data_IF_816749749517
#
_entry.id   IF_816749749517
#
_cell.length_a   1.000
_cell.length_b   1.000
_cell.length_c   1.000
_cell.angle_alpha   90.00
_cell.angle_beta   90.00
_cell.angle_gamma   90.00
#
_symmetry.space_group_name_H-M   'P 1'
#
loop_
_entity.id
_entity.type
_entity.pdbx_description
1 polymer ?
#
# COMPACT_ATOMS: atom_id res chain seq x y z
N UNK A 1 -23.33 -11.56 3.48
CA UNK A 1 -23.82 -9.93 3.55
C UNK A 1 -22.51 -8.88 3.87
N UNK A 2 -21.90 -8.97 5.07
CA UNK A 2 -21.01 -8.58 5.98
C UNK A 2 -19.61 -9.03 5.14
N UNK A 3 -19.17 -10.39 4.57
CA UNK A 3 -18.04 -10.80 4.28
C UNK A 3 -17.97 -10.63 2.82
N UNK A 4 -19.20 -9.84 2.33
CA UNK A 4 -19.42 -9.31 0.85
C UNK A 4 -18.60 -7.77 0.86
N UNK A 5 -18.78 -7.39 2.15
CA UNK A 5 -18.90 -5.70 2.84
C UNK A 5 -17.01 -5.79 3.02
N UNK A 6 -16.33 -6.82 3.60
CA UNK A 6 -15.18 -7.17 4.16
C UNK A 6 -14.05 -7.76 3.18
N UNK A 7 -14.47 -8.07 1.93
CA UNK A 7 -14.08 -8.77 0.60
C UNK A 7 -13.60 -7.30 -0.02
N UNK A 8 -15.35 -6.66 -0.54
CA UNK A 8 -14.91 -5.60 -1.46
C UNK A 8 -14.21 -4.03 -0.60
N UNK A 9 -14.53 -4.29 0.14
CA UNK A 9 -13.45 -3.28 1.40
C UNK A 9 -11.71 -3.75 1.41
N UNK A 10 -11.13 -4.70 1.22
CA UNK A 10 -10.02 -5.17 1.64
C UNK A 10 -9.55 -5.33 0.08
N UNK A 11 -10.27 -6.26 -0.71
CA UNK A 11 -9.84 -6.57 -1.95
C UNK A 11 -9.60 -5.66 -3.34
N UNK A 12 -10.50 -5.29 -3.02
CA UNK A 12 -10.46 -3.93 -4.23
C UNK A 12 -10.08 -2.52 -3.42
N UNK A 13 -10.31 -2.43 -2.09
CA UNK A 13 -9.34 -1.06 -1.38
C UNK A 13 -8.40 -0.95 -1.21
N UNK A 14 -7.42 -2.33 -1.65
CA UNK A 14 -6.05 -2.59 -1.32
C UNK A 14 -5.44 -2.17 -3.16
N UNK A 15 -6.20 -2.75 -3.93
CA UNK A 15 -6.08 -2.64 -5.37
C UNK A 15 -6.00 -0.51 -5.76
N UNK A 16 -7.03 -0.38 -5.26
CA UNK A 16 -7.29 1.12 -5.03
C UNK A 16 -6.26 2.25 -4.90
N UNK A 17 -6.09 1.60 -3.02
CA UNK A 17 -5.40 2.72 -2.53
C UNK A 17 -3.80 2.36 -3.44
N UNK A 18 -3.17 0.99 -3.10
CA UNK A 18 -2.06 0.80 -3.97
C UNK A 18 -1.83 1.69 -5.17
N UNK A 19 -2.48 1.81 -6.01
CA UNK A 19 -2.71 2.89 -7.40
C UNK A 19 -2.89 4.12 -6.75
N UNK A 20 -3.50 4.68 -5.78
CA UNK A 20 -3.28 5.72 -5.68
C UNK A 20 -2.67 6.10 -4.72
N UNK A 21 -1.47 5.39 -3.77
CA UNK A 21 -0.42 5.92 -3.47
C UNK A 21 0.70 5.48 -4.77
N UNK A 22 1.27 5.10 -5.62
CA UNK A 22 1.86 5.00 -6.58
C UNK A 22 1.55 6.20 -7.71
N UNK A 23 0.38 6.82 -7.82
CA UNK A 23 0.00 8.05 -8.77
C UNK A 23 0.78 9.05 -7.83
N UNK A 24 0.62 9.54 -6.72
CA UNK A 24 0.89 10.01 -5.67
C UNK A 24 2.57 10.31 -5.36
N UNK A 25 3.10 9.06 -5.72
CA UNK A 25 4.60 8.90 -5.69
C UNK A 25 5.65 8.49 -6.83
N UNK A 26 4.90 8.40 -7.96
CA UNK A 26 5.74 7.87 -8.97
C UNK A 26 6.85 9.07 -9.67
N UNK A 27 6.57 10.61 -9.12
CA UNK A 27 7.47 11.42 -9.41
C UNK A 27 8.09 12.10 -8.62
N UNK A 28 8.26 11.62 -7.49
CA UNK A 28 8.64 12.39 -6.22
C UNK A 28 10.17 12.58 -6.18
N UNK A 29 11.19 11.78 -6.62
CA UNK A 29 12.34 12.30 -6.77
C UNK A 29 12.89 12.85 -7.86
N UNK A 30 11.90 12.54 -8.96
CA UNK A 30 12.16 12.86 -10.22
C UNK A 30 11.60 14.54 -10.23
N UNK A 31 10.70 15.03 -10.30
CA UNK A 31 10.18 16.33 -9.84
C UNK A 31 11.52 17.29 -9.18
N UNK A 32 11.92 16.75 -7.62
CA UNK A 32 12.95 17.36 -7.42
C UNK A 32 14.21 17.62 -8.10
N UNK A 33 14.41 15.90 -8.73
CA UNK A 33 16.03 16.47 -9.41
C UNK A 33 15.54 17.40 -10.27
N UNK A 34 14.82 17.39 -11.50
CA UNK A 34 14.55 18.46 -12.38
C UNK A 34 14.74 20.00 -11.89
N UNK A 35 13.98 20.00 -11.03
CA UNK A 35 14.17 21.58 -10.36
C UNK A 35 15.34 22.18 -9.17
N UNK A 36 16.01 21.17 -9.36
CA UNK A 36 17.34 21.25 -8.66
C UNK A 36 17.05 21.68 -7.34
N UNK A 37 16.83 21.06 -6.73
CA UNK A 37 15.89 20.64 -5.24
C UNK A 37 16.89 20.07 -4.65
N UNK A 38 17.06 18.53 -5.22
CA UNK A 38 18.03 17.53 -4.55
C UNK A 38 19.43 18.02 -4.43
N UNK A 39 20.00 18.39 -5.91
CA UNK A 39 21.63 19.65 -5.84
C UNK A 39 21.45 20.55 -4.93
N UNK A 40 20.71 21.74 -4.47
CA UNK A 40 20.36 22.25 -3.64
C UNK A 40 20.43 21.43 -2.38
N UNK A 41 19.67 20.84 -1.64
CA UNK A 41 20.32 19.92 -0.67
C UNK A 41 21.37 19.61 -0.23
N UNK A 42 21.89 19.01 -1.58
CA UNK A 42 23.55 18.47 -1.40
C UNK A 42 24.47 19.72 -0.93
N UNK A 43 23.97 21.08 -1.13
CA UNK A 43 25.29 21.85 -0.64
C UNK A 43 24.90 21.98 1.04
N UNK A 44 24.02 21.59 1.43
CA UNK A 44 24.09 21.26 2.67
C UNK A 44 25.06 20.35 3.57
N UNK A 45 25.26 20.37 4.87
CA UNK A 45 25.79 19.00 5.75
C UNK A 45 24.18 17.87 5.77
N UNK A 46 23.76 17.32 5.12
CA UNK A 46 22.62 16.52 5.02
C UNK A 46 22.75 15.09 4.39
N UNK A 47 22.72 14.46 4.85
CA UNK A 47 23.00 12.51 4.23
C UNK A 47 22.01 12.47 3.45
N UNK A 48 22.10 11.57 2.36
CA UNK A 48 21.45 11.50 1.38
C UNK A 48 20.38 9.89 1.85
N UNK A 49 20.73 9.92 3.09
CA UNK A 49 19.96 8.45 3.64
C UNK A 49 18.17 9.43 4.17
N UNK A 50 19.21 11.06 4.94
CA UNK A 50 17.99 11.69 5.67
C UNK A 50 17.01 12.27 4.20
N UNK A 51 17.42 12.51 3.37
CA UNK A 51 16.01 13.03 2.02
C UNK A 51 15.42 11.49 1.56
N UNK A 52 15.59 10.21 1.99
CA UNK A 52 14.62 9.38 1.25
C UNK A 52 13.90 8.74 2.46
N UNK A 53 14.24 9.18 4.22
CA UNK A 53 13.42 8.42 5.09
C UNK A 53 12.31 9.88 5.37
N UNK A 54 12.82 11.49 5.14
CA UNK A 54 12.41 11.93 5.36
C UNK A 54 10.81 12.16 4.25
N UNK A 55 11.21 11.64 3.05
CA UNK A 55 10.22 11.50 1.62
C UNK A 55 9.39 10.20 2.27
N UNK A 56 9.60 9.46 2.49
CA UNK A 56 8.96 8.37 3.20
C UNK A 56 8.09 8.67 4.59
N UNK A 57 8.96 9.34 5.34
CA UNK A 57 7.45 9.89 6.54
C UNK A 57 6.59 10.90 6.09
N UNK A 58 6.88 11.77 5.48
CA UNK A 58 6.08 13.21 4.74
C UNK A 58 5.07 12.39 4.21
N UNK A 59 5.12 11.56 2.72
CA UNK A 59 3.98 10.59 2.43
C UNK A 59 3.01 9.74 3.38
N UNK A 60 4.24 8.71 3.96
CA UNK A 60 3.76 7.99 4.82
C UNK A 60 2.24 8.23 5.54
N UNK A 61 2.74 9.54 6.17
CA UNK A 61 1.92 10.06 7.27
C UNK A 61 0.57 10.19 6.28
N UNK A 62 0.65 11.12 5.58
CA UNK A 62 -0.89 11.33 4.73
C UNK A 62 -1.46 9.87 3.89
N UNK A 63 -0.22 9.50 3.51
CA UNK A 63 -1.58 7.99 2.69
C UNK A 63 -1.84 7.32 4.22
N UNK A 64 -1.28 7.41 5.13
CA UNK A 64 -1.52 6.92 6.18
C UNK A 64 -2.98 7.52 6.91
N UNK A 65 -3.18 8.38 6.73
CA UNK A 65 -4.18 9.75 6.95
C UNK A 65 -5.50 9.92 6.30
N UNK A 66 -5.26 10.03 4.91
CA UNK A 66 -6.31 10.10 3.72
C UNK A 66 -6.87 9.07 3.20
N UNK A 67 -5.80 8.04 2.68
CA UNK A 67 -6.12 6.56 1.94
C UNK A 67 -6.68 5.47 2.70
N UNK A 68 -6.21 5.60 3.81
CA UNK A 68 -6.16 4.67 4.96
C UNK A 68 -7.37 4.79 6.07
N UNK A 69 -6.99 5.48 6.86
CA UNK A 69 -7.53 5.69 8.17
C UNK A 69 -9.10 6.32 8.19
N UNK A 70 -8.87 7.48 7.14
CA UNK A 70 -10.63 7.79 6.84
C UNK A 70 -11.28 6.93 6.24
N UNK A 71 -10.89 5.98 5.20
CA UNK A 71 -12.08 4.91 4.57
C UNK A 71 -12.22 3.35 5.87
N UNK A 72 -11.45 3.45 6.50
CA UNK A 72 -11.35 2.25 7.48
C UNK A 72 -12.18 2.65 8.63
N UNK A 73 -12.12 4.07 9.02
CA UNK A 73 -13.09 4.60 10.24
C UNK A 73 -14.75 4.72 9.56
N UNK A 74 -14.52 4.44 8.29
CA UNK A 74 -15.82 4.81 7.00
C UNK A 74 -16.56 3.76 7.65
N UNK A 75 -16.12 2.21 6.85
CA UNK A 75 -15.95 1.37 6.27
C UNK A 75 -16.53 0.46 8.37
N UNK A 76 -15.29 0.32 9.04
CA UNK A 76 -16.13 0.09 10.28
C UNK A 76 -17.28 0.32 10.96
N UNK A 77 -17.63 2.00 10.81
CA UNK A 77 -19.20 2.05 11.46
C UNK A 77 -20.15 1.99 10.78
N UNK A 78 -19.85 1.78 9.40
CA UNK A 78 -21.05 1.10 8.35
C UNK A 78 -21.08 -0.33 8.78
N UNK A 79 -19.74 -1.53 8.92
CA UNK A 79 -20.05 -2.65 9.66
C UNK A 79 -20.74 -2.98 10.86
N UNK A 80 -20.56 -1.61 11.55
CA UNK A 80 -21.06 -1.97 13.30
C UNK A 80 -22.28 -1.51 13.08
N UNK A 81 -22.95 -0.63 11.99
CA UNK A 81 -24.16 0.04 11.77
C UNK A 81 -25.07 -1.49 11.59
N UNK A 82 -24.49 -2.23 10.64
CA UNK A 82 -24.87 -3.55 10.24
C UNK A 82 -25.32 -4.82 11.11
N UNK A 83 -24.76 -4.93 11.86
CA UNK A 83 -24.57 -5.87 13.08
C UNK A 83 -25.01 -5.41 13.92
N UNK A 84 -25.74 -4.26 14.39
CA UNK A 84 -26.59 -4.02 15.13
C UNK A 84 -25.61 -3.81 16.71
N UNK A 85 -24.74 -3.71 16.14
CA UNK A 85 -23.77 -4.15 17.28
C UNK A 85 -21.92 -3.59 17.07
N UNK A 86 -20.89 -3.57 18.14
CA UNK A 86 -19.47 -3.04 17.38
C UNK A 86 -18.85 -4.58 17.11
N UNK A 87 -18.55 -4.68 15.64
CA UNK A 87 -17.54 -5.09 14.37
C UNK A 87 -16.70 -5.81 15.44
N UNK A 88 -15.82 -6.92 15.64
CA UNK A 88 -14.65 -6.60 16.17
C UNK A 88 -13.35 -6.47 16.12
N UNK A 89 -12.72 -5.15 16.74
CA UNK A 89 -11.85 -4.24 16.42
C UNK A 89 -10.69 -5.05 16.26
N UNK A 90 -10.46 -5.86 17.20
CA UNK A 90 -9.18 -6.54 17.08
C UNK A 90 -8.60 -7.15 15.96
N UNK A 91 -9.53 -7.81 15.04
CA UNK A 91 -9.09 -8.58 13.76
C UNK A 91 -9.51 -7.30 12.57
N UNK A 92 -10.43 -6.32 12.78
CA UNK A 92 -10.39 -5.14 11.90
C UNK A 92 -9.27 -4.26 11.61
N UNK A 93 -8.47 -4.15 12.95
CA UNK A 93 -7.21 -3.32 12.77
C UNK A 93 -6.00 -4.28 12.52
N UNK A 94 -6.11 -5.67 12.35
CA UNK A 94 -5.08 -6.03 12.01
C UNK A 94 -5.03 -6.27 10.52
N UNK A 95 -6.55 -6.42 9.82
CA UNK A 95 -6.48 -6.19 8.18
C UNK A 95 -6.06 -4.12 7.51
N UNK A 96 -6.49 -3.47 8.37
CA UNK A 96 -6.01 -2.61 8.14
C UNK A 96 -4.28 -2.47 8.36
N UNK A 97 -4.29 -2.97 9.69
CA UNK A 97 -2.78 -3.28 9.88
C UNK A 97 -1.90 -3.70 8.16
N UNK A 98 -2.46 -4.62 7.71
CA UNK A 98 -2.19 -5.23 6.48
C UNK A 98 -2.19 -4.42 5.47
N UNK A 99 -3.53 -3.41 5.56
CA UNK A 99 -3.14 -1.87 4.26
C UNK A 99 -2.03 -1.62 4.28
N UNK A 100 -2.04 -1.20 5.82
CA UNK A 100 -0.54 -0.26 6.05
C UNK A 100 0.80 -0.55 5.54
N UNK A 101 1.39 -2.22 5.35
CA UNK A 101 2.07 -2.48 5.62
C UNK A 101 2.46 -3.09 3.63
N UNK A 102 0.89 -2.84 3.00
CA UNK A 102 1.46 -2.78 1.03
C UNK A 102 1.20 -1.58 0.81
N UNK A 103 0.63 -0.45 1.52
CA UNK A 103 0.68 0.94 0.97
C UNK A 103 2.07 1.09 1.09
N UNK A 104 2.91 0.80 2.22
CA UNK A 104 4.46 0.69 2.49
C UNK A 104 5.03 0.45 1.47
N UNK A 105 4.66 -0.57 0.86
CA UNK A 105 5.56 -1.82 0.21
C UNK A 105 5.46 -0.41 -1.35
N UNK A 106 4.11 -0.16 -1.83
CA UNK A 106 4.30 0.54 -3.02
C UNK A 106 5.13 1.92 -3.01
N UNK A 107 5.20 2.32 -1.98
CA UNK A 107 5.26 3.98 -1.63
C UNK A 107 6.96 3.54 -1.42
N UNK A 108 7.33 2.95 -1.04
CA UNK A 108 8.66 2.55 -0.64
C UNK A 108 9.45 1.75 -2.34
N UNK A 109 8.53 1.14 -3.10
CA UNK A 109 9.10 1.03 -4.48
C UNK A 109 9.15 1.54 -5.29
N UNK A 110 7.97 2.57 -5.33
CA UNK A 110 8.31 4.05 -6.12
C UNK A 110 9.68 4.81 -6.17
N UNK A 111 9.55 5.19 -4.56
CA UNK A 111 10.90 5.86 -4.10
C UNK A 111 12.28 5.39 -4.95
N UNK A 112 12.44 4.23 -4.62
CA UNK A 112 13.49 3.28 -5.11
C UNK A 112 13.65 2.97 -6.41
N UNK A 113 12.79 3.07 -7.03
CA UNK A 113 12.57 3.09 -8.90
C UNK A 113 13.19 4.66 -9.23
N UNK A 114 12.38 5.41 -8.47
CA UNK A 114 12.95 6.98 -8.69
C UNK A 114 13.81 7.82 -8.17
N UNK A 115 15.12 6.49 -7.04
CA UNK A 115 16.57 6.62 -7.47
C UNK A 115 16.90 6.28 -8.38
N UNK A 116 16.86 4.91 -9.02
CA UNK A 116 17.27 4.51 -10.32
C UNK A 116 17.32 4.48 -11.66
N UNK A 117 15.91 5.57 -11.95
CA UNK A 117 15.29 6.26 -13.05
C UNK A 117 15.20 7.37 -13.06
N UNK A 118 15.78 8.46 -14.15
CA UNK A 118 15.05 9.39 -14.45
C UNK A 118 14.26 9.59 -14.84
N UNK A 119 12.92 8.24 -15.66
CA UNK A 119 11.79 8.52 -16.69
C UNK A 119 10.62 8.27 -15.37
N UNK A 120 9.51 8.82 -15.39
CA UNK A 120 8.41 9.22 -14.70
C UNK A 120 7.38 7.84 -15.01
N UNK A 121 7.43 7.61 -16.35
CA UNK A 121 6.98 6.55 -17.28
C UNK A 121 7.05 5.17 -16.41
N UNK A 122 8.64 5.12 -16.46
CA UNK A 122 9.21 3.65 -15.99
C UNK A 122 8.50 3.29 -14.46
N UNK A 123 9.02 4.41 -13.68
CA UNK A 123 8.67 4.27 -12.38
C UNK A 123 6.45 4.26 -11.78
N UNK A 124 6.38 4.62 -12.46
CA UNK A 124 4.88 4.04 -12.69
C UNK A 124 4.41 2.97 -13.91
N UNK A 125 4.81 2.39 -14.65
CA UNK A 125 4.89 1.26 -15.61
C UNK A 125 4.89 0.40 -14.87
N UNK A 126 6.44 0.61 -14.09
CA UNK A 126 6.91 -0.74 -13.19
C UNK A 126 5.97 -1.09 -11.93
N UNK A 127 5.48 0.11 -11.41
CA UNK A 127 5.00 -0.47 -9.92
C UNK A 127 3.70 -0.21 -10.64
N UNK A 128 2.88 0.58 -11.08
CA UNK A 128 1.32 0.00 -11.49
C UNK A 128 1.23 -1.76 -12.12
N UNK A 129 2.34 -1.97 -12.77
CA UNK A 129 2.74 -3.20 -13.85
C UNK A 129 2.41 -4.04 -12.58
N UNK A 130 3.39 -3.89 -11.44
CA UNK A 130 3.52 -4.97 -10.27
C UNK A 130 1.99 -4.89 -9.41
N UNK A 131 1.54 -3.68 -9.28
CA UNK A 131 0.43 -4.07 -8.29
C UNK A 131 -0.66 -4.93 -9.62
N UNK A 132 -1.22 -4.57 -10.26
CA UNK A 132 -2.02 -5.01 -11.54
C UNK A 132 -1.67 -5.95 -12.06
N UNK A 133 -0.34 -6.83 -12.61
CA UNK A 133 -0.19 -8.22 -12.75
C UNK A 133 0.33 -9.15 -11.08
N UNK A 134 0.71 -8.59 -10.39
CA UNK A 134 1.35 -9.41 -9.51
C UNK A 134 -0.05 -10.41 -9.34
N UNK A 135 -1.46 -10.36 -8.95
CA UNK A 135 -2.23 -11.50 -8.77
C UNK A 135 -2.18 -12.39 -10.62
N UNK A 136 -1.66 -12.08 -11.58
CA UNK A 136 -1.24 -12.84 -12.19
C UNK A 136 -0.50 -13.92 -12.33
N UNK A 137 0.52 -13.25 -11.35
CA UNK A 137 2.22 -13.54 -11.06
C UNK A 137 1.78 -14.92 -10.00
N UNK A 138 0.82 -14.22 -9.12
CA UNK A 138 0.74 -15.64 -8.04
C UNK A 138 0.40 -17.39 -8.32
N UNK A 139 -0.56 -16.77 -9.46
CA UNK A 139 -0.92 -18.33 -10.03
C UNK A 139 -0.37 -18.79 -11.21
N UNK A 140 1.08 -18.40 -11.08
CA UNK A 140 1.65 -18.90 -12.11
C UNK A 140 3.05 -19.99 -11.47
N UNK A 141 3.35 -18.96 -10.06
CA UNK A 141 4.59 -19.52 -8.68
C UNK A 141 3.92 -19.60 -7.42
N UNK A 142 3.84 -20.39 -6.86
CA UNK A 142 3.09 -20.42 -5.37
C UNK A 142 4.75 -19.83 -4.46
N UNK A 143 5.70 -19.92 -5.02
CA UNK A 143 6.85 -19.77 -3.87
C UNK A 143 6.70 -17.86 -3.74
N UNK A 144 6.15 -17.18 -5.22
CA UNK A 144 6.14 -15.84 -4.92
C UNK A 144 5.24 -14.99 -3.68
N UNK A 145 3.84 -16.76 -3.13
CA UNK A 145 2.97 -15.74 -2.45
C UNK A 145 3.15 -15.44 -1.23
N UNK A 146 4.78 -16.22 -0.87
CA UNK A 146 5.74 -16.14 0.56
C UNK A 146 6.47 -14.70 0.29
N UNK A 147 6.72 -14.00 -0.58
CA UNK A 147 7.68 -13.03 -0.92
C UNK A 147 6.89 -11.81 -1.54
N UNK A 148 6.02 -12.01 -2.06
CA UNK A 148 4.99 -10.56 -2.68
C UNK A 148 4.56 -10.04 -2.14
N UNK A 149 3.99 -8.65 -1.99
CA UNK A 149 2.68 -8.28 -1.24
C UNK A 149 1.23 -8.51 -1.93
N UNK A 150 1.16 -9.14 -3.27
CA UNK A 150 0.35 -9.72 -3.72
C UNK A 150 -0.24 -10.44 -3.06
N UNK A 151 -0.16 -11.02 -2.14
CA UNK A 151 -0.97 -11.90 -1.14
C UNK A 151 -1.70 -11.53 -0.10
N UNK A 152 -1.03 -10.24 0.49
CA UNK A 152 -1.44 -9.17 1.48
C UNK A 152 -2.80 -9.21 1.64
N UNK A 153 -3.93 -8.44 0.13
CA UNK A 153 -4.71 -8.37 -0.29
C UNK A 153 -5.93 -10.05 0.84
N UNK A 154 -5.67 -10.78 -0.12
CA UNK A 154 -6.71 -12.02 0.89
C UNK A 154 -6.18 -12.64 1.79
N UNK A 155 -4.95 -11.47 2.50
CA UNK A 155 -4.90 -12.20 4.04
C UNK A 155 -5.79 -10.96 4.71
N UNK A 156 -5.80 -9.97 4.09
CA UNK A 156 -6.45 -8.80 5.30
C UNK A 156 -8.22 -9.21 5.45
N UNK A 157 -8.28 -10.00 4.20
CA UNK A 157 -9.61 -10.06 3.98
C UNK A 157 -10.26 -11.67 4.84
N UNK A 158 -9.17 -12.48 5.25
CA UNK A 158 -9.13 -13.76 5.57
C UNK A 158 -9.09 -13.36 7.00
N UNK A 159 -8.06 -12.60 7.78
CA UNK A 159 -7.84 -12.46 9.44
C UNK A 159 -8.59 -11.04 9.54
N UNK A 160 -9.53 -10.55 8.79
CA UNK A 160 -10.54 -9.80 9.40
C UNK A 160 -11.85 -10.48 9.59
N UNK A 161 -12.14 -11.39 9.04
CA UNK A 161 -13.01 -12.47 9.10
C UNK A 161 -12.83 -13.50 10.45
N UNK A 162 -11.61 -13.27 10.81
CA UNK A 162 -11.29 -14.33 11.70
C UNK A 162 -11.77 -15.91 11.24
N UNK A 163 -11.21 -15.80 9.67
CA UNK A 163 -11.09 -17.37 9.36
C UNK A 163 -9.85 -17.64 9.18
N UNK A 164 -9.99 -19.32 9.64
CA UNK A 164 -8.47 -19.88 9.54
C UNK A 164 -7.69 -20.05 8.41
N UNK A 165 -6.16 -19.66 8.57
CA UNK A 165 -5.67 -19.41 7.39
C UNK A 165 -5.31 -20.73 6.51
N UNK A 166 -5.89 -20.67 5.95
CA UNK A 166 -5.69 -22.57 5.18
C UNK A 166 -4.23 -22.53 4.46
N UNK A 167 -3.69 -23.57 4.61
CA UNK A 167 -2.55 -23.80 3.63
C UNK A 167 -2.02 -23.65 2.27
N UNK A 168 -3.20 -23.69 1.78
CA UNK A 168 -3.28 -23.71 0.44
C UNK A 168 -4.23 -22.22 -0.06
N UNK A 169 -4.34 -21.46 0.26
CA UNK A 169 -4.45 -20.26 0.27
C UNK A 169 -2.87 -19.07 0.56
N UNK A 170 -2.25 -19.47 1.23
CA UNK A 170 -0.86 -18.98 0.99
C UNK A 170 0.07 -19.31 -0.65
#
# INVERSE_FOLDING_TARGET
>A
MISLGLSVFFDFGLQAIGFGVIVLSFDLLISERENGVVEWMLTKPVTRRSIILAKFAAYGKFIILFLIFIPAIITYGMLSLKMDGFFPIAPYLAGVGIMILHSFFYLVLAIMLGTLTSSRMVVLGLSAGLLLGGSIFLGLVDVLKYVTPFSLANLATIVTGNQMISPGLL
#
